data_IF_842334964246
#
_entry.id   IF_842334964246
#
_cell.length_a   1.000
_cell.length_b   1.000
_cell.length_c   1.000
_cell.angle_alpha   90.00
_cell.angle_beta   90.00
_cell.angle_gamma   90.00
#
_symmetry.space_group_name_H-M   'P 1'
#
loop_
_entity.id
_entity.type
_entity.pdbx_description
1 polymer ?
#
# COMPACT_ATOMS: atom_id res chain seq x y z
N UNK A 1 -49.65 -19.77 -20.03
CA UNK A 1 -48.07 -19.07 -19.71
C UNK A 1 -47.13 -19.59 -18.63
N UNK A 2 -46.34 -20.21 -19.25
CA UNK A 2 -44.93 -20.87 -18.50
C UNK A 2 -44.07 -19.50 -18.02
N UNK A 3 -43.64 -19.41 -17.09
CA UNK A 3 -42.57 -18.66 -16.50
C UNK A 3 -41.08 -19.78 -16.39
N UNK A 4 -40.28 -19.48 -17.39
CA UNK A 4 -38.82 -20.43 -17.35
C UNK A 4 -38.08 -19.70 -17.01
N UNK A 5 -37.60 -19.87 -15.20
CA UNK A 5 -37.00 -19.22 -14.24
C UNK A 5 -35.24 -19.33 -14.97
N UNK A 6 -34.55 -17.87 -15.55
CA UNK A 6 -33.39 -17.98 -16.12
C UNK A 6 -32.54 -18.24 -14.74
N UNK A 7 -32.01 -19.53 -15.10
CA UNK A 7 -30.43 -19.52 -14.08
C UNK A 7 -29.75 -19.20 -14.93
N UNK A 8 -29.43 -17.37 -14.16
CA UNK A 8 -28.30 -16.85 -14.29
C UNK A 8 -26.95 -17.26 -13.27
N UNK A 9 -26.72 -18.36 -13.56
CA UNK A 9 -25.47 -19.24 -12.62
C UNK A 9 -23.93 -18.46 -12.93
N UNK A 10 -24.08 -16.88 -12.79
CA UNK A 10 -22.65 -16.78 -12.50
C UNK A 10 -21.65 -17.20 -11.58
N UNK A 11 -20.97 -18.43 -11.90
CA UNK A 11 -20.43 -19.05 -10.81
C UNK A 11 -19.61 -18.43 -9.96
N UNK A 12 -19.51 -18.27 -8.27
CA UNK A 12 -18.58 -18.12 -7.14
C UNK A 12 -17.47 -18.54 -8.11
N UNK A 13 -16.03 -17.47 -8.04
CA UNK A 13 -15.00 -18.13 -8.27
C UNK A 13 -14.59 -19.01 -7.10
N UNK A 14 -14.21 -19.82 -7.54
CA UNK A 14 -13.95 -21.24 -6.68
C UNK A 14 -12.84 -20.36 -5.78
N UNK A 15 -13.01 -20.34 -4.01
CA UNK A 15 -12.00 -19.96 -3.19
C UNK A 15 -10.58 -20.38 -3.22
N UNK A 16 -10.33 -21.45 -4.20
CA UNK A 16 -9.37 -22.14 -4.01
C UNK A 16 -8.19 -21.27 -5.28
N UNK A 17 -8.80 -20.24 -5.83
CA UNK A 17 -7.81 -19.36 -6.74
C UNK A 17 -7.82 -17.90 -6.07
N UNK A 18 -7.90 -17.85 -5.37
CA UNK A 18 -7.23 -16.38 -4.49
C UNK A 18 -5.50 -17.13 -4.08
N UNK A 19 -4.63 -17.13 -5.30
CA UNK A 19 -3.46 -16.69 -4.76
C UNK A 19 -2.79 -16.30 -3.37
N UNK A 20 -2.70 -16.66 -2.25
CA UNK A 20 -2.27 -16.11 -0.73
C UNK A 20 -1.38 -15.07 -1.43
N UNK A 21 -1.79 -13.77 -1.46
CA UNK A 21 -1.31 -12.25 -1.51
C UNK A 21 -0.29 -12.13 -0.78
N UNK A 22 1.37 -12.20 -0.80
CA UNK A 22 2.36 -11.93 -0.07
C UNK A 22 2.09 -10.50 1.34
N UNK A 23 2.17 -10.35 2.08
CA UNK A 23 1.86 -9.16 2.63
C UNK A 23 3.39 -8.18 2.07
N UNK A 24 4.57 -8.36 1.41
CA UNK A 24 4.94 -8.14 0.80
C UNK A 24 4.71 -6.93 -0.54
N UNK A 25 3.94 -7.96 -1.26
CA UNK A 25 2.93 -7.30 -2.56
C UNK A 25 2.48 -6.80 -2.53
N UNK A 26 1.75 -6.68 -1.03
CA UNK A 26 0.38 -5.79 -0.85
C UNK A 26 0.97 -4.30 -0.43
N UNK A 27 2.24 -4.38 0.25
CA UNK A 27 2.80 -3.28 0.87
C UNK A 27 3.52 -2.81 -0.55
N UNK A 28 3.76 -3.37 -1.18
CA UNK A 28 3.94 -2.30 -2.66
C UNK A 28 2.57 -1.57 -3.49
N UNK A 29 1.12 -2.18 -3.23
CA UNK A 29 0.81 -2.13 -3.96
C UNK A 29 -0.05 -0.46 -3.46
N UNK A 30 -0.44 -0.88 -1.92
CA UNK A 30 -0.36 0.52 -1.43
C UNK A 30 0.65 1.36 -1.21
N UNK A 31 1.70 1.61 -1.32
CA UNK A 31 2.75 2.28 -1.44
C UNK A 31 2.48 3.05 -3.25
N UNK A 32 2.08 2.11 -3.64
CA UNK A 32 1.95 2.77 -5.29
C UNK A 32 0.42 3.57 -5.47
N UNK A 33 -0.65 3.45 -4.66
CA UNK A 33 -1.74 3.83 -4.55
C UNK A 33 -2.00 5.34 -3.54
N UNK A 34 -0.89 5.19 -2.96
CA UNK A 34 -0.33 6.38 -2.34
C UNK A 34 0.16 7.31 -3.07
N UNK A 35 1.18 6.71 -3.78
CA UNK A 35 2.25 7.64 -5.23
C UNK A 35 0.68 8.23 -6.10
N UNK A 36 -0.26 7.71 -6.28
CA UNK A 36 -1.26 8.03 -7.50
C UNK A 36 -2.28 9.17 -6.76
N UNK A 37 -2.68 8.95 -5.73
CA UNK A 37 -3.05 9.90 -4.76
C UNK A 37 -2.48 11.07 -4.49
N UNK A 38 -1.07 10.90 -4.12
CA UNK A 38 -0.46 12.00 -4.34
C UNK A 38 -0.44 13.07 -5.64
N UNK A 39 0.22 12.38 -6.44
CA UNK A 39 0.24 12.79 -8.36
C UNK A 39 -1.49 13.44 -8.40
N UNK A 40 -2.74 13.23 -7.25
CA UNK A 40 -3.99 13.77 -7.24
C UNK A 40 -3.74 15.21 -6.40
N UNK A 41 -2.80 15.49 -5.88
CA UNK A 41 -3.34 16.29 -4.68
C UNK A 41 -3.56 15.97 -3.08
N UNK A 42 -3.55 14.42 -3.47
CA UNK A 42 -3.93 13.80 -1.83
C UNK A 42 -3.23 13.11 -1.25
N UNK A 43 -1.69 13.65 -0.84
CA UNK A 43 -0.98 12.84 -0.65
C UNK A 43 -0.52 12.41 0.71
N UNK A 44 -1.46 12.38 1.60
CA UNK A 44 -1.20 12.30 2.91
C UNK A 44 -2.69 10.88 3.15
N UNK A 45 -3.63 10.69 1.96
CA UNK A 45 -4.90 10.09 1.97
C UNK A 45 -4.15 8.22 2.71
N UNK A 46 -3.36 7.45 2.55
CA UNK A 46 -2.73 6.23 2.68
C UNK A 46 -2.03 6.37 4.21
N UNK A 47 -1.80 7.74 4.68
CA UNK A 47 -0.48 7.67 5.79
C UNK A 47 -1.22 7.09 6.73
N UNK A 48 -2.68 7.42 7.57
CA UNK A 48 -3.38 6.69 8.49
C UNK A 48 -3.37 5.25 7.98
N UNK A 49 -3.41 4.49 7.18
CA UNK A 49 -3.79 3.28 6.80
C UNK A 49 -2.24 2.81 7.54
N UNK A 50 -1.32 3.07 6.66
CA UNK A 50 0.39 2.61 6.58
C UNK A 50 1.04 2.98 7.79
N UNK A 51 0.75 3.46 9.05
CA UNK A 51 0.80 3.88 10.36
C UNK A 51 0.32 2.88 11.02
N UNK A 52 -1.60 3.18 11.19
CA UNK A 52 -1.48 1.67 11.44
C UNK A 52 -1.25 0.57 11.21
N UNK A 53 -1.10 -0.04 10.27
CA UNK A 53 -1.10 -1.65 9.75
C UNK A 53 0.97 -1.48 10.05
N UNK A 54 1.64 -1.00 9.95
CA UNK A 54 3.05 -0.92 10.75
C UNK A 54 3.17 -0.61 11.84
N UNK A 55 2.60 0.11 12.45
CA UNK A 55 3.12 0.36 13.74
C UNK A 55 2.49 -0.36 14.80
N UNK A 56 1.12 -0.84 14.54
CA UNK A 56 0.02 -1.91 15.65
C UNK A 56 0.59 -2.95 15.26
N UNK A 57 0.95 -3.62 13.59
CA UNK A 57 1.44 -5.04 14.15
C UNK A 57 2.60 -5.30 14.17
N UNK A 58 3.47 -4.01 14.30
CA UNK A 58 4.85 -4.30 14.80
C UNK A 58 4.96 -4.24 16.11
N UNK A 59 3.85 -4.10 17.31
CA UNK A 59 4.08 -4.09 18.37
C UNK A 59 5.61 -5.13 19.52
N UNK A 60 5.91 -5.99 18.40
CA UNK A 60 6.99 -6.71 19.08
C UNK A 60 8.49 -6.35 18.64
N UNK A 61 8.45 -4.90 17.76
CA UNK A 61 9.49 -4.45 17.68
C UNK A 61 10.03 -3.70 18.10
N UNK A 62 11.38 -4.15 18.68
CA UNK A 62 12.67 -3.20 19.20
C UNK A 62 12.18 -1.42 19.63
N UNK A 63 12.56 -1.22 20.47
CA UNK A 63 11.80 0.63 20.34
C UNK A 63 12.74 1.09 19.27
N UNK A 64 13.85 0.90 18.94
CA UNK A 64 14.62 1.34 17.64
C UNK A 64 14.17 0.79 16.83
N UNK A 65 13.65 -0.27 16.12
CA UNK A 65 13.07 -0.15 15.06
C UNK A 65 11.85 0.79 14.83
N UNK A 66 11.40 0.72 15.92
CA UNK A 66 9.80 1.29 15.78
C UNK A 66 10.14 2.59 15.41
N UNK A 67 11.01 3.62 15.83
CA UNK A 67 11.52 4.82 15.92
C UNK A 67 11.93 4.96 14.12
N UNK A 68 12.77 4.13 13.87
CA UNK A 68 13.29 4.11 12.34
C UNK A 68 11.84 3.90 11.64
N UNK A 69 10.90 3.06 11.85
CA UNK A 69 9.40 2.97 11.26
C UNK A 69 8.82 4.47 10.62
N UNK A 70 8.90 4.77 12.25
CA UNK A 70 8.08 6.28 12.25
C UNK A 70 8.66 6.92 11.37
N UNK A 71 10.44 7.10 11.45
CA UNK A 71 10.66 8.06 10.76
C UNK A 71 10.90 7.75 9.16
N UNK A 72 11.02 6.04 8.18
CA UNK A 72 10.76 6.25 7.39
C UNK A 72 9.46 6.59 6.60
N UNK A 73 8.00 6.08 7.84
CA UNK A 73 6.92 6.84 7.56
C UNK A 73 6.67 8.29 6.76
N UNK A 74 7.47 9.44 8.07
CA UNK A 74 7.25 10.32 8.01
C UNK A 74 8.59 11.10 6.63
N UNK A 75 9.34 10.32 6.40
CA UNK A 75 10.19 10.03 4.95
C UNK A 75 9.03 10.27 3.47
N UNK A 76 8.00 9.22 3.73
CA UNK A 76 7.59 8.62 2.69
C UNK A 76 6.56 9.54 2.86
N UNK A 77 5.73 10.06 3.85
CA UNK A 77 4.47 11.42 3.77
C UNK A 77 5.33 12.47 3.07
N UNK A 78 6.53 13.19 3.28
CA UNK A 78 7.37 14.17 2.84
C UNK A 78 7.53 13.55 1.07
N UNK A 79 8.06 12.22 0.89
CA UNK A 79 7.88 12.05 -0.81
C UNK A 79 6.60 12.28 -1.29
N UNK A 80 5.73 12.11 -1.05
CA UNK A 80 4.47 12.11 -0.92
C UNK A 80 3.98 13.90 -1.95
N UNK A 81 4.27 14.23 -0.70
CA UNK A 81 4.24 15.74 -0.79
C UNK A 81 4.57 16.79 -1.55
N UNK A 82 5.83 15.82 -1.71
CA UNK A 82 6.82 16.63 -3.21
C UNK A 82 6.33 16.35 -4.35
N UNK A 83 5.51 15.06 -4.77
CA UNK A 83 4.78 14.64 -5.85
C UNK A 83 3.76 15.23 -6.07
N UNK A 84 2.93 15.65 -4.90
CA UNK A 84 1.44 16.45 -5.20
C UNK A 84 2.12 17.55 -5.61
N UNK A 85 3.01 18.49 -5.57
CA UNK A 85 3.33 19.80 -6.29
C UNK A 85 3.82 19.86 -7.97
N UNK A 86 4.30 18.47 -8.07
CA UNK A 86 4.34 17.96 -9.75
C UNK A 86 3.16 18.05 -10.44
N UNK A 87 2.61 17.37 -9.67
CA UNK A 87 0.85 16.45 -10.14
C UNK A 87 1.34 15.23 -11.31
N UNK A 88 2.65 14.91 -11.31
CA UNK A 88 2.83 13.92 -12.82
C UNK A 88 3.73 13.01 -11.61
N UNK A 89 3.48 11.49 -12.34
CA UNK A 89 4.57 10.63 -11.50
C UNK A 89 5.78 10.60 -13.01
N UNK A 90 6.83 10.32 -12.07
CA UNK A 90 7.92 10.21 -12.99
C UNK A 90 8.71 9.01 -13.07
N UNK A 91 9.77 8.54 -13.65
CA UNK A 91 10.53 7.23 -13.26
C UNK A 91 11.07 7.31 -12.11
N UNK A 92 11.67 8.70 -11.60
CA UNK A 92 12.18 8.89 -10.19
C UNK A 92 11.68 8.48 -9.06
N UNK A 93 9.95 8.64 -9.30
CA UNK A 93 9.25 8.81 -8.11
C UNK A 93 9.12 7.25 -8.10
N UNK A 94 8.79 6.15 -9.04
CA UNK A 94 9.49 4.94 -8.91
C UNK A 94 10.48 4.34 -8.41
N UNK A 95 11.49 4.82 -8.75
CA UNK A 95 12.56 4.13 -8.52
C UNK A 95 12.88 4.49 -6.17
N UNK A 96 12.14 6.02 -6.53
CA UNK A 96 12.44 6.50 -4.80
C UNK A 96 11.23 4.99 -3.97
N UNK A 97 10.05 5.19 -4.54
CA UNK A 97 9.16 4.29 -4.00
C UNK A 97 9.48 2.59 -3.98
N UNK A 98 10.66 1.91 -4.65
CA UNK A 98 11.00 0.76 -4.58
C UNK A 98 12.01 0.91 -3.38
N UNK A 99 12.93 1.84 -3.46
CA UNK A 99 13.67 2.20 -2.11
C UNK A 99 12.99 2.20 -0.68
N UNK A 100 11.79 2.88 -0.75
CA UNK A 100 10.61 2.61 0.40
C UNK A 100 10.30 1.86 0.73
N UNK A 101 9.71 1.01 -0.45
CA UNK A 101 9.47 -0.43 -0.54
C UNK A 101 10.75 -1.70 0.34
N UNK A 102 11.65 -1.74 -0.47
CA UNK A 102 12.72 -2.24 0.49
C UNK A 102 13.25 -1.94 1.57
N UNK A 103 12.71 -0.58 2.17
CA UNK A 103 13.64 -0.62 3.55
C UNK A 103 12.51 -0.70 4.79
N UNK A 104 10.98 -0.78 4.20
CA UNK A 104 10.39 -1.09 5.09
C UNK A 104 10.09 -2.47 5.19
N UNK A 105 10.51 -3.41 4.43
CA UNK A 105 10.57 -5.01 4.22
C UNK A 105 11.70 -5.29 5.29
N UNK A 106 12.67 -4.54 5.05
CA UNK A 106 14.03 -4.51 5.83
C UNK A 106 13.71 -4.26 7.34
N UNK A 107 12.85 -3.64 8.01
CA UNK A 107 12.73 -3.57 9.24
C UNK A 107 11.50 -4.18 9.72
N UNK A 108 11.12 -5.14 8.76
CA UNK A 108 9.66 -5.99 8.99
C UNK A 108 10.13 -7.37 9.30
N UNK A 109 11.27 -8.29 8.92
CA UNK A 109 11.90 -9.16 8.23
C UNK A 109 12.86 -9.44 9.06
#
# INVERSE_FOLDING_TARGET
>A
MQYQGFQGGRAKPSAESVESFGFDELLYEILKEGLFWAALGRSSEVMPFLRGKLLENGVSLEKQRREYMEYLLDELEHFYRRVSWSGEISEAHWKALKSFHRELLALLY
#
